data_IF_281112106564
#
_entry.id   IF_281112106564
#
_cell.length_a   1.000
_cell.length_b   1.000
_cell.length_c   1.000
_cell.angle_alpha   90.00
_cell.angle_beta   90.00
_cell.angle_gamma   90.00
#
_symmetry.space_group_name_H-M   'P 1'
#
loop_
_entity.id
_entity.type
_entity.pdbx_description
1 polymer ?
#
# COMPACT_ATOMS: atom_id res chain seq x y z
N UNK A 1 0.10 21.86 -24.01
CA UNK A 1 -0.30 20.50 -23.88
C UNK A 1 -1.13 19.87 -23.42
N UNK A 2 -1.66 19.03 -23.78
CA UNK A 2 -3.45 18.16 -23.70
C UNK A 2 -2.98 17.95 -22.15
N UNK A 3 -3.90 18.39 -21.27
CA UNK A 3 -4.51 18.47 -20.49
C UNK A 3 -5.58 17.51 -19.80
N UNK A 4 -4.98 16.21 -19.89
CA UNK A 4 -5.74 14.73 -19.63
C UNK A 4 -6.24 15.19 -18.47
N UNK A 5 -7.49 15.79 -17.71
CA UNK A 5 -8.41 16.39 -16.76
C UNK A 5 -8.38 14.96 -15.43
N UNK A 6 -9.35 14.95 -14.84
CA UNK A 6 -10.14 13.73 -13.99
C UNK A 6 -11.47 13.25 -15.04
N UNK A 7 -11.98 14.01 -15.82
CA UNK A 7 -12.90 13.97 -16.53
C UNK A 7 -12.42 12.34 -17.88
N UNK A 8 -11.25 13.10 -18.74
CA UNK A 8 -11.05 12.17 -19.78
C UNK A 8 -10.26 10.45 -18.74
N UNK A 9 -9.87 11.08 -17.65
CA UNK A 9 -9.44 9.72 -16.98
C UNK A 9 -10.62 8.76 -16.96
N UNK A 10 -11.70 9.00 -16.38
CA UNK A 10 -13.03 8.92 -16.00
C UNK A 10 -13.69 7.92 -17.04
N UNK A 11 -13.10 8.56 -18.42
CA UNK A 11 -13.72 8.26 -19.74
C UNK A 11 -13.21 6.91 -19.74
N UNK A 12 -11.90 6.95 -20.03
CA UNK A 12 -11.06 5.88 -20.14
C UNK A 12 -10.85 4.62 -19.22
N UNK A 13 -11.19 5.03 -17.81
CA UNK A 13 -11.80 3.94 -16.83
C UNK A 13 -12.78 3.52 -17.25
N UNK A 14 -13.78 4.03 -17.56
CA UNK A 14 -15.19 2.87 -17.83
C UNK A 14 -14.75 2.15 -18.82
N UNK A 15 -13.85 2.37 -19.88
CA UNK A 15 -13.74 1.64 -21.35
C UNK A 15 -13.01 0.37 -21.14
N UNK A 16 -12.00 0.57 -20.06
CA UNK A 16 -11.14 -0.52 -19.35
C UNK A 16 -12.24 -1.07 -18.66
N UNK A 17 -13.14 -0.95 -17.75
CA UNK A 17 -13.75 -1.26 -16.82
C UNK A 17 -15.03 -2.21 -17.99
N UNK A 18 -15.22 -1.81 -19.43
CA UNK A 18 -16.03 -2.44 -19.91
C UNK A 18 -15.84 -4.06 -20.33
N UNK A 19 -14.19 -4.01 -20.97
CA UNK A 19 -13.45 -4.94 -21.79
C UNK A 19 -12.77 -5.84 -20.50
N UNK A 20 -13.05 -5.19 -19.31
CA UNK A 20 -12.00 -6.28 -18.57
C UNK A 20 -12.84 -6.87 -16.66
N UNK A 21 -14.03 -5.70 -17.26
CA UNK A 21 -15.04 -5.90 -15.98
C UNK A 21 -14.64 -5.50 -14.70
N UNK A 22 -15.75 -5.13 -14.14
CA UNK A 22 -15.44 -4.59 -12.60
C UNK A 22 -14.89 -5.79 -11.56
N UNK A 23 -15.35 -6.86 -11.59
CA UNK A 23 -14.90 -7.88 -10.57
C UNK A 23 -13.14 -8.24 -11.32
N UNK A 24 -12.37 -8.36 -12.36
CA UNK A 24 -11.21 -8.62 -12.62
C UNK A 24 -10.53 -7.48 -12.12
N UNK A 25 -10.70 -6.38 -11.88
CA UNK A 25 -10.16 -5.25 -11.24
C UNK A 25 -10.20 -5.18 -10.05
N UNK A 26 -11.33 -5.40 -9.77
CA UNK A 26 -11.56 -5.60 -7.96
C UNK A 26 -10.56 -7.00 -7.74
N UNK A 27 -10.51 -7.82 -8.42
CA UNK A 27 -9.95 -9.13 -7.96
C UNK A 27 -8.44 -8.47 -7.46
N UNK A 28 -7.81 -7.85 -8.52
CA UNK A 28 -6.74 -7.76 -8.82
C UNK A 28 -5.99 -6.56 -7.54
N UNK A 29 -7.18 -5.66 -7.39
CA UNK A 29 -6.80 -4.66 -6.29
C UNK A 29 -6.81 -5.34 -5.21
N UNK A 30 -7.56 -5.92 -4.49
CA UNK A 30 -7.83 -7.15 -3.53
C UNK A 30 -6.40 -8.02 -3.53
N UNK A 31 -6.01 -8.62 -3.94
CA UNK A 31 -4.74 -9.49 -4.03
C UNK A 31 -3.53 -8.58 -4.07
N UNK A 32 -3.67 -7.30 -4.47
CA UNK A 32 -2.40 -6.48 -4.53
C UNK A 32 -2.56 -5.69 -3.38
N UNK A 33 -3.78 -5.61 -2.61
CA UNK A 33 -4.26 -4.64 -1.40
C UNK A 33 -3.61 -5.19 -0.71
N UNK A 34 -3.93 -6.55 -0.49
CA UNK A 34 -3.60 -7.70 0.76
C UNK A 34 -2.07 -7.90 0.77
N UNK A 35 -0.98 -8.19 -0.21
CA UNK A 35 0.22 -8.16 -0.29
C UNK A 35 0.58 -6.46 0.18
N UNK A 36 0.15 -5.40 -0.27
CA UNK A 36 0.98 -4.43 0.04
C UNK A 36 0.67 -4.23 1.69
N UNK A 37 -0.55 -4.61 1.98
CA UNK A 37 -0.83 -4.02 3.86
C UNK A 37 0.05 -5.20 4.74
N UNK A 38 0.08 -6.64 4.10
CA UNK A 38 1.21 -7.46 5.35
C UNK A 38 2.71 -6.81 4.86
N UNK A 39 2.95 -7.01 3.69
CA UNK A 39 4.52 -5.96 3.45
C UNK A 39 4.15 -4.59 4.48
N UNK A 40 3.49 -3.29 4.23
CA UNK A 40 3.18 -2.51 5.35
C UNK A 40 3.42 -2.80 6.55
N UNK A 41 2.62 -3.75 7.12
CA UNK A 41 2.58 -4.70 8.56
C UNK A 41 4.48 -5.25 8.95
N UNK A 42 4.73 -5.68 8.03
CA UNK A 42 6.08 -6.40 8.29
C UNK A 42 6.85 -5.54 8.33
N UNK A 43 7.16 -4.36 7.53
CA UNK A 43 8.01 -2.92 7.74
C UNK A 43 7.79 -2.24 8.84
N UNK A 44 6.93 -2.41 9.27
CA UNK A 44 6.74 -1.37 10.44
C UNK A 44 6.63 -2.54 11.41
N UNK A 45 6.66 -3.96 11.97
CA UNK A 45 7.40 -4.71 12.96
C UNK A 45 8.87 -5.02 12.74
N UNK A 46 9.14 -4.52 11.97
CA UNK A 46 10.91 -4.40 11.72
C UNK A 46 11.51 -3.35 12.23
N UNK A 47 10.57 -2.17 12.18
CA UNK A 47 11.01 -0.59 12.64
C UNK A 47 10.84 -0.36 14.26
N UNK A 48 9.66 -0.79 14.86
CA UNK A 48 9.60 -0.88 16.20
C UNK A 48 10.49 -2.45 16.63
N UNK A 49 10.75 -3.29 16.39
CA UNK A 49 11.55 -4.38 16.58
C UNK A 49 12.69 -3.60 17.47
N UNK A 50 13.23 -2.52 15.70
CA UNK A 50 14.77 -2.10 15.97
C UNK A 50 14.39 -0.73 17.40
N UNK A 51 13.36 -0.31 17.45
CA UNK A 51 13.28 0.56 18.87
C UNK A 51 13.50 -0.09 19.64
N UNK A 52 12.87 -1.04 20.10
CA UNK A 52 13.01 -1.53 21.44
C UNK A 52 14.17 -2.25 21.81
N UNK A 53 15.48 -2.67 21.36
CA UNK A 53 16.74 -2.72 21.09
C UNK A 53 17.33 -1.53 21.68
N UNK A 54 17.28 -0.71 21.82
CA UNK A 54 17.21 0.69 22.48
C UNK A 54 17.38 1.02 23.61
N UNK A 55 16.71 0.44 24.61
CA UNK A 55 16.14 1.16 25.43
C UNK A 55 16.15 -0.06 27.00
N UNK A 56 17.45 -0.72 27.00
CA UNK A 56 17.57 -1.51 27.71
C UNK A 56 19.06 -1.80 28.26
N UNK A 57 20.05 -0.50 27.65
CA UNK A 57 20.52 -0.45 28.65
C UNK A 57 21.05 1.09 29.66
N UNK A 58 20.18 0.77 30.74
CA UNK A 58 20.36 1.49 32.01
C UNK A 58 21.93 1.16 32.23
N UNK A 59 22.75 2.06 32.41
CA UNK A 59 24.17 2.40 33.78
C UNK A 59 23.22 2.51 34.72
N UNK A 60 22.65 1.92 35.78
CA UNK A 60 22.67 1.92 37.02
C UNK A 60 24.10 1.68 37.59
N UNK A 61 24.91 2.23 38.42
CA UNK A 61 26.08 2.25 38.98
C UNK A 61 27.28 2.84 38.02
N UNK A 62 27.44 4.15 38.99
CA UNK A 62 28.27 4.50 40.09
C UNK A 62 28.42 5.55 40.21
#
# INVERSE_FOLDING_TARGET
>A
MPNIGIPELLIVLVIVLVIFGASRLTDIMGAMGKGVAEFRKGTQAADESKKEETQNETPKSV
#
